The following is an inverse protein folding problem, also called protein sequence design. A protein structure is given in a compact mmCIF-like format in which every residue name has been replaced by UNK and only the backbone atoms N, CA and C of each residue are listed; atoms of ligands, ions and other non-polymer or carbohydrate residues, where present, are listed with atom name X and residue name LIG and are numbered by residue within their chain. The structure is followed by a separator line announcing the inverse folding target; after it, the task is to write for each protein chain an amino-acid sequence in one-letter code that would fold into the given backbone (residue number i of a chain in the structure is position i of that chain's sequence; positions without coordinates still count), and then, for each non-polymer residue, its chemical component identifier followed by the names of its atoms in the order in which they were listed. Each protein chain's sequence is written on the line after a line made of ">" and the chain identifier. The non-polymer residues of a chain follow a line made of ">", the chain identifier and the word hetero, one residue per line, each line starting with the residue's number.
data_IF_193195354854
#
_entry.id   IF_193195354854
#
_cell.length_a   1.000
_cell.length_b   1.000
_cell.length_c   1.000
_cell.angle_alpha   90.00
_cell.angle_beta   90.00
_cell.angle_gamma   90.00
#
_symmetry.space_group_name_H-M   'P 1'
#
loop_
_entity.id
_entity.type
_entity.pdbx_description
1 polymer ?
#
# COMPACT_ATOMS: atom_id res chain seq x y z
N UNK A 1 14.80 -0.48 25.71
CA UNK A 1 15.37 -0.88 26.90
C UNK A 1 14.45 -0.58 28.30
N UNK A 2 13.38 -0.15 27.54
CA UNK A 2 12.19 -0.09 29.26
C UNK A 2 11.29 -1.51 29.28
N UNK A 3 11.03 -2.22 28.23
CA UNK A 3 10.37 -3.25 28.41
C UNK A 3 12.43 -4.48 28.20
N UNK A 4 11.65 -5.76 28.61
CA UNK A 4 12.19 -6.90 28.07
C UNK A 4 11.88 -8.07 27.52
N UNK A 5 12.29 -8.11 26.10
CA UNK A 5 11.76 -8.91 25.38
C UNK A 5 12.21 -10.29 25.49
N UNK A 6 11.53 -11.26 24.77
CA UNK A 6 11.97 -12.34 24.89
C UNK A 6 13.05 -12.55 23.46
N UNK A 7 12.37 -12.52 22.15
CA UNK A 7 12.99 -12.64 21.19
C UNK A 7 12.81 -10.76 19.90
N UNK A 8 13.57 -10.90 19.66
CA UNK A 8 13.36 -9.66 18.94
C UNK A 8 13.61 -10.45 17.21
N UNK A 9 13.02 -10.09 16.12
CA UNK A 9 12.60 -10.32 14.89
C UNK A 9 13.25 -9.15 13.50
N UNK A 10 14.40 -9.37 13.03
CA UNK A 10 14.56 -8.50 12.54
C UNK A 10 14.35 -8.47 10.72
N UNK A 11 13.11 -8.41 10.54
CA UNK A 11 12.20 -8.82 9.09
C UNK A 11 12.87 -7.31 8.05
N UNK A 12 13.79 -6.69 8.33
CA UNK A 12 14.38 -5.57 7.50
C UNK A 12 15.90 -5.95 6.67
N UNK A 13 16.38 -7.36 7.69
CA UNK A 13 17.56 -7.67 6.88
C UNK A 13 18.68 -6.89 6.47
N UNK A 14 18.75 -5.55 7.06
CA UNK A 14 19.93 -4.35 6.45
C UNK A 14 21.17 -4.30 8.03
N UNK A 15 22.18 -3.87 7.41
CA UNK A 15 23.06 -3.87 8.76
C UNK A 15 22.35 -2.78 9.73
N UNK A 16 22.18 -1.73 9.35
CA UNK A 16 21.56 -0.54 10.30
C UNK A 16 20.49 -1.00 11.26
N UNK A 17 20.02 -2.33 10.21
CA UNK A 17 18.40 -2.20 11.74
C UNK A 17 18.40 -3.47 12.80
N UNK A 18 19.59 -4.31 12.12
CA UNK A 18 20.48 -5.00 13.27
C UNK A 18 21.28 -4.64 14.08
N UNK A 19 21.96 -3.33 13.65
CA UNK A 19 22.48 -2.60 14.70
C UNK A 19 21.02 -2.44 16.00
N UNK A 20 20.62 -1.97 15.73
CA UNK A 20 19.46 -1.25 16.22
C UNK A 20 19.02 -2.79 16.98
N UNK A 21 18.64 -3.69 16.59
CA UNK A 21 18.29 -5.01 17.31
C UNK A 21 18.91 -5.52 18.58
N UNK A 22 20.28 -4.93 18.21
CA UNK A 22 21.43 -6.03 19.33
C UNK A 22 21.03 -4.38 20.53
N UNK A 23 20.26 -3.19 20.60
CA UNK A 23 20.22 -2.41 21.50
C UNK A 23 19.06 -2.89 21.95
N UNK A 24 18.39 -3.60 21.95
CA UNK A 24 17.31 -4.17 22.83
C UNK A 24 17.67 -5.33 23.95
N UNK A 25 18.79 -5.78 23.62
CA UNK A 25 18.99 -6.70 24.72
C UNK A 25 18.69 -8.04 24.77
N UNK A 26 17.93 -9.05 23.65
CA UNK A 26 17.53 -9.74 23.73
C UNK A 26 18.16 -10.54 22.81
N UNK A 27 17.69 -12.05 22.44
CA UNK A 27 18.07 -13.13 21.44
C UNK A 27 17.76 -12.16 19.68
N UNK A 28 18.37 -12.44 19.11
CA UNK A 28 17.50 -12.05 17.56
C UNK A 28 17.67 -12.84 16.41
N UNK A 29 16.44 -13.22 16.01
CA UNK A 29 16.31 -13.80 14.73
C UNK A 29 15.98 -13.17 13.53
N UNK A 30 16.53 -13.70 12.31
CA UNK A 30 16.31 -12.53 11.35
C UNK A 30 16.67 -13.56 9.86
N UNK A 31 17.05 -12.79 8.54
CA UNK A 31 17.10 -13.92 7.51
C UNK A 31 18.28 -14.42 7.66
N UNK A 32 18.21 -15.86 7.15
CA UNK A 32 19.79 -16.03 6.55
C UNK A 32 20.96 -15.27 5.90
N UNK A 33 21.86 -15.31 5.29
CA UNK A 33 23.03 -14.79 4.21
C UNK A 33 22.26 -14.64 3.56
N UNK A 34 21.81 -15.97 2.44
CA UNK A 34 20.93 -16.08 1.05
C UNK A 34 20.26 -15.04 0.86
N UNK A 35 19.31 -14.86 2.48
CA UNK A 35 17.85 -14.51 2.11
C UNK A 35 17.90 -12.84 2.44
N UNK A 36 18.52 -12.53 3.12
CA UNK A 36 18.94 -10.73 3.73
C UNK A 36 19.15 -10.09 3.24
N UNK A 37 19.33 -8.93 3.11
CA UNK A 37 18.53 -7.63 2.26
C UNK A 37 20.61 -7.48 2.16
N UNK A 38 21.20 -7.19 2.94
CA UNK A 38 22.56 -7.17 3.38
C UNK A 38 23.23 -8.45 4.16
N UNK A 39 23.74 -9.19 3.72
CA UNK A 39 24.21 -10.45 3.87
C UNK A 39 24.98 -9.87 5.64
N UNK A 40 25.51 -8.90 5.74
CA UNK A 40 26.26 -8.61 6.65
C UNK A 40 25.41 -8.34 8.10
N UNK A 41 24.24 -8.39 7.68
CA UNK A 41 23.09 -8.08 9.07
C UNK A 41 23.23 -9.55 9.68
N UNK A 42 23.56 -10.69 8.93
CA UNK A 42 23.36 -11.85 9.40
C UNK A 42 24.28 -12.15 10.58
N UNK A 43 25.15 -11.15 10.82
CA UNK A 43 26.47 -11.26 11.81
C UNK A 43 25.96 -10.92 13.39
N UNK A 44 25.32 -10.38 13.33
CA UNK A 44 24.08 -9.94 14.21
C UNK A 44 22.78 -10.68 15.07
N UNK A 45 22.33 -11.50 14.39
CA UNK A 45 21.56 -12.35 14.56
C UNK A 45 21.88 -13.67 15.66
N UNK A 46 21.27 -14.19 16.35
CA UNK A 46 21.63 -15.37 16.89
C UNK A 46 20.56 -16.50 16.32
N UNK A 47 19.65 -16.53 15.76
CA UNK A 47 19.37 -17.16 14.94
C UNK A 47 18.92 -16.84 13.24
N UNK A 48 18.90 -17.96 12.47
CA UNK A 48 18.91 -16.91 10.81
C UNK A 48 17.82 -18.10 10.65
N UNK A 49 17.11 -17.79 9.48
CA UNK A 49 16.11 -18.46 8.69
C UNK A 49 16.32 -18.63 6.98
N UNK A 50 16.32 -19.42 6.63
CA UNK A 50 16.35 -19.06 5.21
C UNK A 50 14.90 -18.89 4.28
N UNK A 51 14.68 -17.56 3.75
CA UNK A 51 13.69 -17.44 3.00
C UNK A 51 13.48 -16.88 2.02
N UNK A 52 12.97 -17.61 0.84
CA UNK A 52 13.81 -16.99 -0.78
C UNK A 52 12.97 -15.97 -1.24
N UNK A 53 14.01 -15.12 -2.02
CA UNK A 53 13.92 -13.66 -2.33
C UNK A 53 12.81 -13.39 -3.43
N UNK A 54 12.25 -14.09 -4.14
CA UNK A 54 11.92 -14.37 -4.82
C UNK A 54 10.01 -14.34 -4.31
N UNK A 55 10.25 -14.60 -3.37
CA UNK A 55 8.81 -14.22 -3.22
C UNK A 55 8.11 -13.48 -2.51
N UNK A 56 7.11 -13.06 -2.38
CA UNK A 56 6.49 -11.98 -2.30
C UNK A 56 6.93 -11.08 -0.87
N UNK A 57 7.19 -10.07 -0.60
CA UNK A 57 7.55 -8.96 0.93
C UNK A 57 6.76 -9.64 1.82
N UNK A 58 5.10 -9.71 1.54
CA UNK A 58 4.25 -10.13 2.96
C UNK A 58 4.65 -11.70 3.02
N UNK A 59 4.58 -12.54 2.04
CA UNK A 59 4.88 -13.80 2.29
C UNK A 59 6.50 -14.36 2.82
N UNK A 60 7.68 -13.28 2.60
CA UNK A 60 9.01 -13.35 3.20
C UNK A 60 8.93 -13.17 4.82
N UNK A 61 7.98 -11.93 5.12
CA UNK A 61 7.45 -11.51 6.30
C UNK A 61 6.99 -12.72 7.36
N UNK A 62 5.67 -12.73 6.71
CA UNK A 62 5.32 -14.31 7.49
C UNK A 62 6.24 -15.70 7.90
N UNK A 63 6.55 -16.05 6.66
CA UNK A 63 7.46 -16.98 7.06
C UNK A 63 8.41 -16.73 7.88
N UNK A 64 9.49 -15.63 8.07
CA UNK A 64 10.36 -15.55 8.97
C UNK A 64 9.91 -15.82 10.37
N UNK A 65 8.50 -15.00 10.42
CA UNK A 65 7.75 -14.62 12.13
C UNK A 65 7.36 -16.05 12.57
N UNK A 66 6.89 -17.02 11.04
CA UNK A 66 6.26 -18.03 11.42
C UNK A 66 7.52 -19.27 11.91
N UNK A 67 8.93 -19.20 11.13
CA UNK A 67 10.06 -19.98 11.19
C UNK A 67 10.92 -19.44 12.85
N UNK A 68 10.96 -18.18 13.40
CA UNK A 68 11.25 -17.67 14.48
C UNK A 68 10.49 -18.19 15.16
N UNK A 69 9.03 -17.92 15.69
CA UNK A 69 7.94 -18.16 16.81
C UNK A 69 7.40 -19.43 16.49
N UNK A 70 7.87 -20.57 15.26
CA UNK A 70 7.74 -22.05 15.86
C UNK A 70 6.06 -22.12 15.41
N UNK A 71 5.44 -21.59 14.67
CA UNK A 71 4.38 -21.25 13.87
C UNK A 71 4.47 -21.95 12.26
N UNK A 72 3.30 -22.81 11.72
CA UNK A 72 3.17 -22.64 10.26
C UNK A 72 2.04 -21.53 10.39
N UNK A 73 2.46 -20.21 9.42
CA UNK A 73 1.18 -18.99 8.89
C UNK A 73 0.50 -19.60 7.71
N UNK A 74 -0.55 -19.08 7.78
CA UNK A 74 -1.21 -19.42 6.49
C UNK A 74 -1.62 -18.21 5.81
N UNK A 75 -0.64 -18.84 5.12
CA UNK A 75 -0.57 -18.38 3.59
C UNK A 75 -1.98 -18.03 2.75
N UNK A 76 -3.11 -18.81 2.73
CA UNK A 76 -3.77 -18.64 2.23
C UNK A 76 -4.77 -17.30 2.27
N UNK A 77 -4.36 -16.91 3.34
CA UNK A 77 -5.39 -15.42 3.58
C UNK A 77 -4.60 -14.17 3.70
N UNK A 78 -4.91 -12.62 3.27
CA UNK A 78 -4.31 -11.72 3.17
C UNK A 78 -4.94 -10.97 4.30
N UNK A 79 -5.41 -11.12 5.19
CA UNK A 79 -6.01 -9.96 6.29
C UNK A 79 -4.21 -9.30 7.31
N UNK A 80 -4.44 -8.14 7.40
CA UNK A 80 -3.32 -7.11 7.65
C UNK A 80 -3.90 -7.18 8.90
N UNK A 81 -5.21 -7.49 9.55
CA UNK A 81 -5.31 -6.60 11.02
C UNK A 81 -5.38 -5.53 11.08
N UNK A 82 -5.11 -4.56 10.63
CA UNK A 82 -4.98 -3.18 10.46
C UNK A 82 -6.48 -2.98 10.34
N UNK A 83 -6.66 -1.51 11.11
CA UNK A 83 -8.26 -0.94 11.32
C UNK A 83 -7.76 0.48 10.81
N UNK A 84 -8.39 1.01 10.24
CA UNK A 84 -8.25 2.40 9.87
C UNK A 84 -8.60 3.83 10.90
N UNK A 85 -7.98 4.77 10.93
CA UNK A 85 -8.15 5.30 12.43
C UNK A 85 -9.17 6.21 12.11
N UNK A 86 -10.14 6.51 13.39
CA UNK A 86 -11.23 7.34 13.50
C UNK A 86 -10.79 8.50 12.67
N UNK A 87 -11.42 9.01 11.83
CA UNK A 87 -11.58 10.32 11.16
C UNK A 87 -12.34 10.35 9.95
N UNK A 88 -12.91 11.61 9.77
CA UNK A 88 -13.55 11.94 7.86
C UNK A 88 -12.87 12.81 7.89
N UNK A 89 -13.23 13.41 6.12
CA UNK A 89 -12.69 14.41 6.11
C UNK A 89 -13.83 15.37 5.66
N UNK A 90 -14.28 16.62 6.82
CA UNK A 90 -15.21 17.61 7.16
C UNK A 90 -15.77 17.84 5.47
N UNK A 91 -16.95 18.12 5.41
CA UNK A 91 -17.64 18.79 4.38
C UNK A 91 -18.18 17.94 2.84
N UNK A 92 -17.38 16.63 3.27
CA UNK A 92 -17.61 15.36 2.17
C UNK A 92 -18.53 15.03 2.55
N UNK A 93 -19.83 14.43 1.59
CA UNK A 93 -21.05 13.85 1.77
C UNK A 93 -20.47 12.56 -0.07
N UNK A 94 -20.85 11.60 0.60
CA UNK A 94 -20.94 10.73 -0.84
C UNK A 94 -19.74 10.15 -0.71
N UNK A 95 -19.75 9.47 -1.87
CA UNK A 95 -19.01 8.34 -2.22
C UNK A 95 -17.41 8.96 -2.65
N UNK A 96 -16.37 8.88 -2.20
CA UNK A 96 -15.15 9.24 -2.52
C UNK A 96 -14.08 8.43 -2.74
N UNK A 97 -13.20 8.64 -3.80
CA UNK A 97 -11.95 8.22 -4.62
C UNK A 97 -10.55 8.50 -4.09
N UNK A 98 -9.63 8.01 -3.31
CA UNK A 98 -8.40 8.74 -2.92
C UNK A 98 -7.44 8.66 -4.74
N UNK A 99 -7.29 9.40 -5.13
CA UNK A 99 -6.42 9.49 -6.36
C UNK A 99 -4.55 9.88 -5.83
N UNK A 100 -3.67 8.69 -5.41
CA UNK A 100 -2.82 8.73 -4.59
C UNK A 100 -1.60 8.76 -6.02
N UNK A 101 -1.29 9.95 -6.75
CA UNK A 101 -0.93 10.60 -7.47
C UNK A 101 0.69 10.33 -6.89
N UNK A 102 1.45 10.76 -6.25
CA UNK A 102 2.77 10.96 -5.23
C UNK A 102 3.53 9.35 -5.30
N UNK A 103 4.72 9.54 -6.05
CA UNK A 103 5.65 8.78 -6.11
C UNK A 103 7.31 9.33 -6.35
N UNK A 104 7.94 8.52 -5.63
CA UNK A 104 9.62 8.71 -5.03
C UNK A 104 10.34 8.76 -6.04
N UNK A 105 9.96 8.90 -8.15
CA UNK A 105 10.96 8.54 -8.70
C UNK A 105 10.08 8.97 -10.25
N UNK A 106 11.04 9.72 -10.67
CA UNK A 106 9.97 10.05 -12.13
C UNK A 106 9.60 9.11 -13.43
N UNK A 107 10.25 8.11 -13.50
CA UNK A 107 9.84 6.80 -14.46
C UNK A 107 8.68 5.93 -13.73
N UNK A 108 8.23 6.31 -12.89
CA UNK A 108 6.96 5.65 -12.27
C UNK A 108 6.17 6.49 -12.05
N UNK A 109 5.80 7.57 -12.75
CA UNK A 109 5.03 8.99 -12.24
C UNK A 109 3.74 8.52 -13.62
N UNK A 110 3.18 8.31 -13.35
CA UNK A 110 1.48 8.20 -14.20
C UNK A 110 1.34 9.85 -14.86
N UNK A 111 1.07 10.51 -15.81
CA UNK A 111 0.87 11.58 -16.11
C UNK A 111 0.15 12.16 -15.70
N UNK A 112 0.41 13.85 -15.85
CA UNK A 112 -0.62 14.97 -14.83
C UNK A 112 -2.37 14.80 -15.69
N UNK A 113 -2.40 14.87 -16.94
CA UNK A 113 -3.42 14.31 -17.79
C UNK A 113 -4.11 13.18 -17.50
N UNK A 114 -3.66 12.20 -17.02
CA UNK A 114 -4.14 10.43 -16.77
C UNK A 114 -4.71 10.77 -15.88
N UNK A 115 -4.32 11.68 -15.01
CA UNK A 115 -5.25 11.53 -13.53
C UNK A 115 -6.36 12.76 -13.40
N UNK A 116 -5.85 14.11 -14.12
CA UNK A 116 -7.49 14.39 -15.00
C UNK A 116 -8.30 13.93 -15.09
N UNK A 117 -8.31 13.18 -16.25
CA UNK A 117 -8.96 12.19 -17.25
C UNK A 117 -10.17 11.01 -15.85
N UNK A 118 -8.82 10.83 -15.00
CA UNK A 118 -9.41 9.57 -13.82
C UNK A 118 -10.25 10.22 -13.15
N UNK A 119 -9.61 11.71 -12.69
CA UNK A 119 -11.05 12.13 -11.79
C UNK A 119 -12.33 12.96 -12.64
N UNK A 120 -12.48 13.12 -14.11
CA UNK A 120 -13.21 13.00 -14.44
C UNK A 120 -14.41 12.21 -14.95
N UNK A 121 -14.07 10.87 -15.09
CA UNK A 121 -14.64 9.30 -15.09
C UNK A 121 -14.99 9.20 -13.47
N UNK A 122 -14.48 9.12 -12.82
CA UNK A 122 -15.23 9.29 -11.62
C UNK A 122 -15.98 9.98 -10.88
N UNK A 123 -16.16 11.57 -11.69
CA UNK A 123 -17.26 12.42 -11.24
C UNK A 123 -18.48 11.79 -12.22
N UNK A 124 -18.46 11.45 -13.39
CA UNK A 124 -19.00 11.19 -14.05
C UNK A 124 -19.99 9.83 -13.31
N UNK A 125 -19.42 8.80 -12.76
CA UNK A 125 -20.02 8.09 -11.55
C UNK A 125 -20.18 8.78 -10.43
N UNK A 126 -20.31 9.60 -10.19
CA UNK A 126 -20.87 10.32 -8.80
C UNK A 126 -20.22 9.74 -7.10
N UNK A 127 -18.43 9.75 -7.88
CA UNK A 127 -17.85 9.37 -6.51
C UNK A 127 -16.69 10.91 -7.06
N UNK A 128 -16.44 11.66 -5.50
CA UNK A 128 -15.80 12.81 -5.65
C UNK A 128 -14.56 12.25 -5.72
N UNK A 129 -13.34 12.91 -6.52
CA UNK A 129 -12.15 12.72 -6.46
C UNK A 129 -11.86 13.29 -5.35
N UNK A 130 -10.06 12.69 -4.57
CA UNK A 130 -9.82 13.24 -3.57
C UNK A 130 -7.98 13.17 -4.00
N UNK A 131 -7.42 13.66 -3.55
CA UNK A 131 -5.95 14.24 -3.65
C UNK A 131 -5.45 14.64 -2.39
N UNK A 132 -4.36 14.04 -2.14
CA UNK A 132 -3.16 14.13 -1.11
C UNK A 132 -1.67 14.81 -1.81
N UNK A 133 -0.77 15.21 -0.61
CA UNK A 133 0.55 15.71 -1.19
C UNK A 133 1.39 15.61 0.32
N UNK A 134 2.62 15.33 0.27
CA UNK A 134 3.48 15.55 0.91
C UNK A 134 4.97 16.86 0.85
N UNK A 135 4.31 17.15 -0.52
CA UNK A 135 5.93 18.45 -1.08
C UNK A 135 5.27 19.10 -1.87
N UNK A 136 6.05 19.61 -2.73
CA UNK A 136 5.38 20.45 -3.59
C UNK A 136 4.93 20.04 -4.84
N UNK A 137 6.40 19.29 -5.05
CA UNK A 137 6.11 18.49 -6.65
C UNK A 137 4.26 17.69 -6.88
N UNK A 138 4.27 17.28 -5.61
CA UNK A 138 2.53 16.55 -5.75
C UNK A 138 2.27 17.81 -5.80
N UNK A 139 1.99 18.58 -4.65
CA UNK A 139 1.03 19.41 -4.59
C UNK A 139 0.31 20.15 -5.90
N UNK A 140 1.53 20.14 -6.99
CA UNK A 140 1.40 21.00 -7.86
C UNK A 140 0.44 20.08 -8.69
N UNK A 141 1.01 18.50 -8.69
CA UNK A 141 -0.01 17.51 -9.92
C UNK A 141 -1.45 17.87 -8.61
N UNK A 142 -1.84 17.60 -7.35
CA UNK A 142 -3.42 17.63 -7.32
C UNK A 142 -3.92 19.57 -7.56
N UNK A 143 -3.30 20.29 -7.75
CA UNK A 143 -3.69 21.42 -7.86
C UNK A 143 -3.94 21.42 -9.32
N UNK A 144 -3.07 20.82 -10.09
CA UNK A 144 -3.17 20.69 -11.65
C UNK A 144 -4.89 19.57 -11.97
N UNK A 145 -5.06 18.73 -11.03
CA UNK A 145 -6.32 18.20 -10.89
C UNK A 145 -7.78 19.01 -10.68
N UNK A 146 -7.32 19.52 -9.74
CA UNK A 146 -8.57 20.25 -8.54
C UNK A 146 -8.70 21.76 -9.53
N UNK A 147 -8.10 21.83 -10.32
CA UNK A 147 -8.37 23.23 -11.39
C UNK A 147 -9.02 22.75 -12.81
N UNK A 148 -8.60 21.68 -13.33
CA UNK A 148 -9.42 20.49 -14.05
C UNK A 148 -10.27 20.22 -13.65
N UNK A 149 -10.80 19.26 -12.96
CA UNK A 149 -12.00 19.18 -12.10
C UNK A 149 -12.04 19.50 -10.71
N UNK A 150 -12.93 20.78 -10.91
CA UNK A 150 -13.08 21.82 -9.32
C UNK A 150 -13.70 21.20 -8.13
N UNK A 151 -14.55 19.54 -8.75
CA UNK A 151 -14.96 18.77 -7.46
C UNK A 151 -14.30 18.16 -7.30
N UNK A 152 -13.20 17.94 -7.39
CA UNK A 152 -11.54 17.33 -6.81
C UNK A 152 -11.69 17.78 -4.97
N UNK A 153 -11.31 17.23 -4.09
CA UNK A 153 -11.39 17.84 -2.83
C UNK A 153 -9.66 17.53 -2.81
N UNK A 154 -8.93 18.82 -2.73
CA UNK A 154 -7.11 18.31 -1.99
C UNK A 154 -6.96 18.86 -0.68
N UNK A 155 -6.66 17.48 -0.12
CA UNK A 155 -6.63 17.48 1.55
C UNK A 155 -5.62 18.35 1.89
N UNK A 156 -5.75 18.92 2.49
CA UNK A 156 -4.96 19.79 3.13
C UNK A 156 -3.43 19.11 4.06
N UNK A 157 -2.10 19.63 3.60
CA UNK A 157 -1.26 19.02 4.73
C UNK A 157 -1.60 18.39 5.91
N UNK A 158 -1.34 17.12 5.93
CA UNK A 158 -2.02 16.47 7.34
C UNK A 158 -1.12 15.66 7.74
N UNK A 159 -1.04 14.93 9.28
CA UNK A 159 -0.25 13.75 9.70
C UNK A 159 -0.97 12.79 8.96
N UNK A 160 -0.40 11.47 8.96
CA UNK A 160 -0.36 9.99 8.34
C UNK A 160 -1.29 9.47 9.04
N UNK A 161 -1.71 9.82 10.24
CA UNK A 161 -3.02 9.08 10.79
C UNK A 161 -4.42 9.76 10.23
N UNK A 162 -4.51 11.33 9.95
CA UNK A 162 -5.89 11.48 9.27
C UNK A 162 -6.01 11.09 7.64
N UNK A 163 -4.58 10.99 7.21
CA UNK A 163 -4.54 10.55 5.87
C UNK A 163 -5.59 9.18 5.72
N UNK A 164 -4.38 8.43 6.37
CA UNK A 164 -5.02 6.65 6.49
C UNK A 164 -6.57 6.59 7.00
N UNK A 165 -6.96 7.51 7.71
CA UNK A 165 -8.47 7.85 8.20
C UNK A 165 -9.14 7.64 6.97
N UNK A 166 -9.08 8.96 6.41
CA UNK A 166 -9.54 9.48 5.39
C UNK A 166 -9.46 8.42 3.73
N UNK A 167 -8.21 7.54 4.14
CA UNK A 167 -8.23 6.83 2.67
C UNK A 167 -8.95 5.59 2.92
N UNK A 168 -9.11 5.23 4.85
CA UNK A 168 -9.96 4.00 4.96
C UNK A 168 -11.39 4.44 5.25
N UNK A 169 -12.15 5.47 4.90
CA UNK A 169 -13.46 5.93 4.54
C UNK A 169 -13.79 5.77 2.75
N UNK A 170 -12.64 5.82 2.12
CA UNK A 170 -13.08 5.75 0.47
C UNK A 170 -13.88 4.58 0.07
N UNK A 171 -14.57 4.63 -0.77
CA UNK A 171 -15.38 4.10 -1.38
C UNK A 171 -14.02 2.84 -2.67
N UNK A 172 -13.23 3.72 -3.45
CA UNK A 172 -12.37 3.01 -3.75
C UNK A 172 -10.95 3.81 -3.82
N UNK A 173 -9.75 3.08 -4.31
CA UNK A 173 -8.41 4.07 -4.18
C UNK A 173 -7.70 3.72 -5.18
N UNK A 174 -7.71 4.63 -6.09
CA UNK A 174 -6.21 4.49 -7.48
C UNK A 174 -4.95 5.31 -7.09
N UNK A 175 -4.07 4.56 -7.23
CA UNK A 175 -2.44 4.90 -6.75
C UNK A 175 -1.38 4.56 -7.65
N UNK A 176 -0.12 5.55 -8.00
CA UNK A 176 0.79 4.84 -8.14
C UNK A 176 1.53 3.88 -7.34
N UNK A 177 2.68 3.47 -7.30
CA UNK A 177 3.46 2.58 -6.60
C UNK A 177 4.00 3.51 -5.44
N UNK A 178 3.33 3.50 -4.15
CA UNK A 178 3.75 4.18 -3.22
C UNK A 178 3.07 3.76 -1.66
N UNK A 179 3.32 4.44 -0.54
CA UNK A 179 3.26 3.56 0.40
C UNK A 179 1.65 3.67 1.11
N UNK A 180 1.17 4.23 0.43
CA UNK A 180 -0.86 4.82 0.59
C UNK A 180 -1.11 3.92 -0.26
N UNK A 181 -0.74 3.75 -1.27
CA UNK A 181 -1.90 2.56 -2.11
C UNK A 181 -1.52 1.41 -0.97
N UNK A 182 -0.54 0.75 -1.00
CA UNK A 182 0.03 -0.81 -0.39
C UNK A 182 -1.06 -0.40 1.40
N UNK A 183 -1.08 0.75 1.98
CA UNK A 183 -1.85 1.15 2.91
C UNK A 183 -3.44 0.91 2.69
N UNK A 184 -3.92 1.14 1.29
CA UNK A 184 -5.28 1.10 1.26
C UNK A 184 -5.76 -0.36 1.26
N UNK A 185 -4.81 -0.86 0.17
CA UNK A 185 -4.94 -2.70 0.31
C UNK A 185 -4.91 -3.25 1.46
N UNK A 186 -3.89 -2.82 2.05
CA UNK A 186 -4.35 -3.54 3.66
C UNK A 186 -5.30 -3.17 4.21
N UNK A 187 -5.81 -2.15 4.30
CA UNK A 187 -7.39 -1.87 5.06
C UNK A 187 -8.34 -2.69 4.45
N UNK A 188 -7.96 -3.49 2.87
CA UNK A 188 -9.17 -4.48 2.29
C UNK A 188 -9.76 -3.67 1.16
N UNK A 189 -9.36 -2.28 1.37
CA UNK A 189 -10.32 -1.21 0.21
C UNK A 189 -10.09 -1.70 -1.48
N UNK A 190 -10.93 -1.37 -2.12
CA UNK A 190 -11.02 -1.90 -3.69
C UNK A 190 -9.96 -1.00 -3.96
N UNK A 191 -8.75 -1.00 -4.35
CA UNK A 191 -7.49 -0.93 -4.78
C UNK A 191 -6.77 -1.14 -6.33
N UNK A 192 -6.47 -0.36 -6.89
CA UNK A 192 -5.82 -0.47 -8.33
C UNK A 192 -4.28 0.32 -7.90
N UNK A 193 -3.27 -0.26 -8.29
CA UNK A 193 -2.57 0.61 -8.56
C UNK A 193 -1.98 0.51 -10.19
N UNK A 194 -1.23 1.27 -10.59
CA UNK A 194 -0.98 1.85 -11.85
C UNK A 194 0.62 1.52 -11.72
N UNK A 195 1.32 0.73 -12.28
CA UNK A 195 3.05 0.48 -11.87
C UNK A 195 3.05 0.33 -13.52
N UNK A 196 4.71 1.34 -14.06
CA UNK A 196 5.22 2.16 -15.30
C UNK A 196 6.60 1.16 -15.20
N UNK A 197 7.30 1.09 -13.89
CA UNK A 197 8.61 1.38 -14.30
C UNK A 197 9.45 -0.22 -13.24
N UNK A 198 8.08 -0.95 -12.48
CA UNK A 198 8.48 -1.57 -11.37
C UNK A 198 8.07 -2.76 -11.45
N UNK A 199 8.71 -3.82 -11.79
CA UNK A 199 7.86 -5.37 -11.22
C UNK A 199 7.29 -5.21 -10.26
N UNK A 200 5.39 -5.54 -10.01
CA UNK A 200 5.09 -5.57 -8.99
C UNK A 200 4.92 -7.07 -8.26
N UNK A 201 5.75 -7.97 -9.06
CA UNK A 201 5.79 -9.43 -8.31
C UNK A 201 5.85 -9.55 -7.16
N UNK A 202 6.56 -8.76 -6.25
CA UNK A 202 7.50 -9.06 -5.45
C UNK A 202 7.09 -8.17 -4.38
N UNK A 203 6.17 -6.45 -4.62
CA UNK A 203 5.84 -5.71 -3.71
C UNK A 203 4.97 -4.89 -3.86
N UNK A 204 4.01 -5.38 -5.29
CA UNK A 204 2.77 -4.87 -5.05
C UNK A 204 1.68 -4.91 -4.38
N UNK A 205 0.80 -4.35 -4.23
CA UNK A 205 -0.47 -4.38 -3.53
C UNK A 205 -1.04 -5.47 -3.53
N UNK A 206 -1.41 -5.83 -2.31
CA UNK A 206 -1.83 -7.52 -2.19
C UNK A 206 -3.09 -7.16 -1.13
N UNK A 207 -4.20 -8.11 -1.37
CA UNK A 207 -5.56 -8.07 -0.49
C UNK A 207 -6.25 -8.36 -1.26
N UNK A 208 -7.49 -8.76 -0.73
CA UNK A 208 -8.69 -9.52 -1.66
C UNK A 208 -9.47 -8.45 -2.82
N UNK A 209 -9.48 -7.35 -2.58
CA UNK A 209 -9.67 -6.38 -3.46
C UNK A 209 -8.50 -5.17 -3.89
N UNK A 210 -7.81 -5.91 -4.57
CA UNK A 210 -6.45 -5.51 -4.45
C UNK A 210 -6.10 -5.64 -5.74
N UNK A 211 -5.28 -4.60 -7.00
CA UNK A 211 -5.10 -5.02 -8.52
C UNK A 211 -4.05 -4.31 -8.83
N UNK A 212 -3.37 -4.33 -9.45
CA UNK A 212 -1.98 -3.84 -10.27
C UNK A 212 -2.11 -4.13 -12.00
N UNK A 213 -2.38 -2.48 -12.73
CA UNK A 213 -1.94 -2.74 -13.98
C UNK A 213 -0.94 -2.13 -14.79
N UNK A 214 -0.20 -3.13 -15.08
CA UNK A 214 1.37 -2.66 -16.05
C UNK A 214 0.92 -2.27 -17.06
N UNK A 215 2.00 -1.30 -17.21
CA UNK A 215 2.21 -0.80 -18.97
C UNK A 215 2.76 -2.30 -19.37
N UNK A 216 2.57 -2.40 -20.21
CA UNK A 216 3.15 -3.43 -20.98
C UNK A 216 4.26 -2.51 -22.16
N UNK A 217 5.36 -2.78 -22.32
CA UNK A 217 6.35 -2.22 -23.17
C UNK A 217 5.54 -1.29 -24.42
N UNK A 218 5.57 -0.50 -24.13
CA UNK A 218 5.12 0.82 -25.17
C UNK A 218 4.17 0.93 -25.58
N UNK A 219 3.02 0.76 -24.07
CA UNK A 219 1.80 0.98 -23.87
C UNK A 219 1.35 1.78 -23.03
N UNK A 220 0.63 2.62 -22.65
CA UNK A 220 0.28 2.98 -21.52
C UNK A 220 -0.88 2.63 -21.21
N UNK A 221 -0.89 2.93 -19.66
CA UNK A 221 -2.21 2.56 -19.01
C UNK A 221 -3.36 3.38 -19.10
N UNK A 222 -4.56 3.52 -19.59
CA UNK A 222 -5.66 4.36 -19.69
C UNK A 222 -6.48 4.51 -18.66
N UNK A 223 -6.83 6.14 -18.37
CA UNK A 223 -7.92 6.19 -17.05
C UNK A 223 -8.87 5.00 -17.34
N UNK A 224 -9.44 4.52 -18.20
CA UNK A 224 -10.67 3.96 -18.82
C UNK A 224 -10.43 2.91 -18.27
N UNK A 225 -9.28 2.35 -18.31
CA UNK A 225 -9.06 0.99 -17.76
C UNK A 225 -8.77 0.51 -16.10
N UNK A 226 -8.27 1.91 -15.98
CA UNK A 226 -8.06 2.31 -14.31
C UNK A 226 -9.55 2.14 -13.81
N UNK A 227 -10.21 3.07 -14.25
CA UNK A 227 -11.73 3.14 -13.12
C UNK A 227 -12.37 2.35 -13.32
N UNK A 228 -12.10 0.73 -14.46
CA UNK A 228 -12.89 -0.03 -14.90
C UNK A 228 -12.77 -1.17 -14.07
N UNK A 229 -11.84 -1.23 -13.72
CA UNK A 229 -10.90 -2.19 -12.98
C UNK A 229 -11.21 -1.89 -11.10
N UNK A 230 -11.57 -0.85 -10.93
CA UNK A 230 -11.52 -0.05 -9.43
C UNK A 230 -13.10 -0.29 -9.21
N UNK A 231 -13.79 -0.10 -10.37
CA UNK A 231 -15.40 -0.61 -9.92
C UNK A 231 -15.57 -2.09 -10.23
N UNK A 232 -15.06 -2.85 -11.31
CA UNK A 232 -14.90 -3.90 -10.83
C UNK A 232 -14.61 -4.64 -9.31
N UNK A 233 -13.55 -3.97 -8.14
CA UNK A 233 -13.30 -4.68 -7.27
C UNK A 233 -13.91 -4.17 -6.63
N UNK A 234 -14.54 -2.66 -6.71
CA UNK A 234 -15.87 -2.39 -5.58
C UNK A 234 -17.06 -3.06 -5.42
N UNK A 235 -17.37 -3.73 -6.88
CA UNK A 235 -18.43 -4.57 -7.15
C UNK A 235 -17.67 -6.00 -6.37
N UNK A 236 -16.94 -6.59 -6.74
CA UNK A 236 -16.50 -7.37 -5.26
C UNK A 236 -16.46 -7.61 -4.33
N UNK A 237 -15.92 -6.16 -3.90
CA UNK A 237 -16.24 -6.14 -1.97
C UNK A 237 -17.75 -6.39 -1.50
N UNK A 238 -18.35 -5.26 -2.28
CA UNK A 238 -20.31 -5.31 -2.33
C UNK A 238 -20.18 -6.74 -2.29
N UNK A 239 -20.34 -7.72 -3.06
CA UNK A 239 -20.75 -8.96 -3.07
C UNK A 239 -20.46 -9.87 -1.85
N UNK A 240 -18.38 -9.73 -1.70
CA UNK A 240 -17.97 -10.15 -0.41
C UNK A 240 -18.78 -10.09 1.28
N UNK A 241 -19.55 -8.66 1.15
CA UNK A 241 -19.95 -8.29 2.93
C UNK A 241 -21.61 -8.87 2.77
N UNK A 242 -21.90 -9.15 1.40
CA UNK A 242 -23.61 -9.51 1.40
C UNK A 242 -23.48 -10.55 1.85
N UNK A 243 -22.44 -11.79 0.85
CA UNK A 243 -22.25 -12.52 1.58
C UNK A 243 -21.91 -13.43 3.25
N UNK A 244 -21.23 -12.35 3.45
CA UNK A 244 -20.21 -12.42 5.05
C UNK A 244 -21.54 -12.12 6.30
N UNK A 245 -22.77 -11.31 5.60
CA UNK A 245 -23.62 -11.07 6.40
C UNK A 245 -24.90 -12.16 6.41
N UNK A 246 -24.58 -13.26 5.93
CA UNK A 246 -25.93 -13.93 5.60
C UNK A 246 -25.42 -15.72 6.56
N UNK A 247 -24.09 -15.36 6.87
CA UNK A 247 -23.87 -16.69 7.29
C UNK A 247 -23.40 -15.92 9.17
#
# INVERSE_FOLDING_TARGET
>A
RDCRYDLVIDAQGLLKSAVVARQAGAPIAGFDRSSAREPSATLFYDATYPVPRDLHAIERIRRLFGLALGYQPDLSTLDSGIVPPVGTLAGIAGKTAFLLHGTSREDKKWPAEDWIETARLLIERGITPVTTWSNEREKAVAEAIAKAVPSTVVVPKSPLADIAAFIGRSELVIGADTGLTHLASAFGLPTVAVFLATEPGLTGPRGQYASTLLAAPGKRVMPVEVVAEAERLAGLQVLGKANAGKN
#
